data_IF_581214299765
#
_entry.id   IF_581214299765
#
_cell.length_a   1.000
_cell.length_b   1.000
_cell.length_c   1.000
_cell.angle_alpha   90.00
_cell.angle_beta   90.00
_cell.angle_gamma   90.00
#
_symmetry.space_group_name_H-M   'P 1'
#
loop_
_entity.id
_entity.type
_entity.pdbx_description
1 polymer ?
#
# COMPACT_ATOMS: atom_id res chain seq x y z
N UNK A 1 0.95 16.88 16.19
CA UNK A 1 1.91 15.97 14.99
C UNK A 1 1.96 17.04 13.82
N UNK A 2 3.09 17.33 13.27
CA UNK A 2 3.31 17.99 12.24
C UNK A 2 3.41 17.44 11.06
N UNK A 3 1.93 17.47 10.68
CA UNK A 3 1.77 16.45 8.80
C UNK A 3 2.85 17.45 8.23
N UNK A 4 3.59 16.73 7.52
CA UNK A 4 4.30 17.32 6.10
C UNK A 4 3.34 17.78 5.49
N UNK A 5 3.75 19.19 5.03
CA UNK A 5 2.33 19.73 4.31
C UNK A 5 3.45 19.44 2.53
N UNK A 6 3.00 18.34 1.80
CA UNK A 6 3.92 17.82 0.67
C UNK A 6 3.31 19.30 -0.38
N UNK A 7 1.98 19.56 -0.45
CA UNK A 7 1.40 20.40 -1.48
C UNK A 7 2.26 22.06 -1.27
N UNK A 8 2.69 22.15 -0.18
CA UNK A 8 3.57 23.46 -0.01
C UNK A 8 5.11 23.41 -0.40
N UNK A 9 5.44 22.07 -0.11
CA UNK A 9 6.76 21.74 -0.10
C UNK A 9 7.55 21.11 -1.13
N UNK A 10 6.58 20.76 -2.14
CA UNK A 10 7.08 19.64 -3.24
C UNK A 10 7.57 20.70 -3.93
N UNK A 11 6.98 21.85 -4.97
CA UNK A 11 7.78 22.64 -5.74
C UNK A 11 8.82 22.94 -5.31
N UNK A 12 9.53 23.38 -3.90
CA UNK A 12 10.65 23.95 -3.23
C UNK A 12 11.84 22.50 -3.21
N UNK A 13 11.45 21.70 -3.10
CA UNK A 13 12.00 20.13 -2.78
C UNK A 13 12.51 20.55 -4.59
N UNK A 14 11.57 20.29 -5.09
CA UNK A 14 11.65 19.80 -6.74
C UNK A 14 13.17 20.44 -7.17
N UNK A 15 12.68 22.16 -7.00
CA UNK A 15 13.18 23.03 -7.64
C UNK A 15 14.90 23.26 -7.03
N UNK A 16 14.78 22.91 -5.62
CA UNK A 16 16.08 22.51 -5.07
C UNK A 16 16.90 21.52 -5.62
N UNK A 17 16.25 20.03 -5.72
CA UNK A 17 17.10 19.03 -6.43
C UNK A 17 17.35 19.22 -7.94
N UNK A 18 16.80 19.48 -8.91
CA UNK A 18 16.58 19.60 -10.05
C UNK A 18 16.54 21.07 -10.94
N UNK A 19 17.24 22.36 -10.04
CA UNK A 19 16.86 23.66 -10.68
C UNK A 19 15.50 24.26 -11.28
N UNK A 20 15.62 25.57 -11.71
CA UNK A 20 14.37 25.94 -12.43
C UNK A 20 13.56 25.13 -13.28
N UNK A 21 12.24 25.03 -12.89
CA UNK A 21 11.46 24.46 -13.75
C UNK A 21 11.40 24.92 -15.14
N UNK A 22 11.37 24.02 -16.34
CA UNK A 22 11.40 24.20 -17.61
C UNK A 22 9.76 24.45 -18.08
N UNK A 23 8.69 24.31 -17.34
CA UNK A 23 7.46 25.01 -17.55
C UNK A 23 7.49 24.82 -16.22
N UNK A 24 5.78 25.87 -15.90
CA UNK A 24 5.12 26.00 -14.94
C UNK A 24 3.75 26.57 -15.42
N UNK A 25 2.88 25.57 -15.04
CA UNK A 25 1.22 25.63 -14.84
C UNK A 25 0.68 25.86 -13.46
N UNK A 26 -0.38 26.15 -13.53
CA UNK A 26 -1.35 26.44 -12.19
C UNK A 26 -1.40 24.77 -11.38
N UNK A 27 -1.35 23.90 -12.54
CA UNK A 27 -1.18 22.43 -12.21
C UNK A 27 -0.18 21.45 -11.14
N UNK A 28 0.82 21.74 -12.74
CA UNK A 28 2.15 21.09 -11.97
C UNK A 28 3.40 21.95 -12.88
N UNK A 29 4.62 21.55 -12.31
CA UNK A 29 5.88 21.86 -13.33
C UNK A 29 7.17 20.83 -13.49
N UNK A 30 7.47 21.49 -14.58
CA UNK A 30 8.33 20.15 -15.63
C UNK A 30 9.68 20.26 -15.40
N UNK A 31 10.43 19.62 -15.65
CA UNK A 31 11.92 19.77 -15.32
C UNK A 31 12.60 18.83 -15.96
N UNK A 32 13.58 18.70 -16.88
CA UNK A 32 14.80 18.50 -17.92
C UNK A 32 14.43 18.99 -19.03
N UNK A 33 15.29 18.85 -19.95
CA UNK A 33 15.38 19.51 -21.32
C UNK A 33 14.28 19.50 -21.83
N UNK A 34 13.59 18.27 -22.12
CA UNK A 34 12.03 18.45 -22.45
C UNK A 34 11.05 18.01 -21.52
N UNK A 35 10.96 18.64 -20.19
CA UNK A 35 10.34 18.39 -19.53
C UNK A 35 9.75 17.06 -19.27
N UNK A 36 10.58 16.31 -18.89
CA UNK A 36 10.11 15.03 -18.74
C UNK A 36 9.92 14.29 -17.27
N UNK A 37 10.05 15.72 -16.15
CA UNK A 37 10.32 15.24 -14.90
C UNK A 37 8.94 15.74 -14.84
N UNK A 38 7.67 15.65 -14.03
CA UNK A 38 6.30 16.02 -13.90
C UNK A 38 6.42 16.05 -12.13
N UNK A 39 6.39 17.43 -11.57
CA UNK A 39 5.46 17.24 -10.36
C UNK A 39 4.25 18.13 -10.20
N UNK A 40 3.25 16.74 -9.60
CA UNK A 40 1.51 17.77 -9.64
C UNK A 40 1.64 18.65 -8.37
N UNK A 41 1.24 19.97 -8.80
CA UNK A 41 1.10 21.29 -7.45
C UNK A 41 -0.15 20.52 -6.40
N UNK A 42 -1.15 19.47 -7.12
CA UNK A 42 -2.14 19.49 -6.20
C UNK A 42 -2.12 18.20 -5.36
N UNK A 43 -1.16 17.06 -5.59
CA UNK A 43 -1.16 16.02 -4.79
C UNK A 43 0.45 15.73 -4.30
N UNK A 44 1.19 16.89 -4.98
CA UNK A 44 2.55 16.83 -4.36
C UNK A 44 3.39 15.72 -4.67
N UNK A 45 3.05 14.97 -5.86
CA UNK A 45 3.16 13.60 -6.42
C UNK A 45 5.05 14.14 -8.17
N UNK A 46 5.08 13.13 -7.76
CA UNK A 46 6.05 12.96 -9.44
C UNK A 46 6.00 12.00 -10.16
N UNK A 47 6.27 12.53 -11.69
CA UNK A 47 6.59 11.08 -12.38
C UNK A 47 7.65 11.66 -13.58
N UNK A 48 8.83 11.06 -13.70
CA UNK A 48 9.67 10.76 -14.49
C UNK A 48 9.56 10.24 -16.03
N UNK A 49 8.91 10.63 -16.93
CA UNK A 49 8.75 10.05 -17.86
C UNK A 49 9.82 9.04 -18.65
N UNK A 50 11.29 9.89 -18.71
CA UNK A 50 12.48 8.79 -18.95
C UNK A 50 12.51 7.76 -18.83
N UNK A 51 12.10 7.61 -17.09
CA UNK A 51 12.11 6.20 -16.48
C UNK A 51 11.25 5.75 -15.98
N UNK A 52 10.09 5.86 -16.53
CA UNK A 52 8.55 5.18 -16.21
C UNK A 52 8.48 5.31 -14.75
N UNK A 53 8.67 6.06 -13.34
CA UNK A 53 8.61 6.36 -12.11
C UNK A 53 8.26 7.25 -11.81
N UNK A 54 7.18 7.10 -10.70
CA UNK A 54 6.48 7.70 -10.14
C UNK A 54 6.23 7.89 -8.94
N UNK A 55 5.70 8.40 -7.79
CA UNK A 55 5.50 8.62 -6.55
C UNK A 55 5.10 9.61 -5.53
N UNK A 56 5.18 9.94 -4.39
CA UNK A 56 5.10 11.10 -4.15
C UNK A 56 7.00 11.23 -3.55
N UNK A 57 6.74 12.89 -2.71
CA UNK A 57 8.25 13.42 -2.33
C UNK A 57 8.94 12.33 -2.07
N UNK A 58 8.91 11.84 -1.21
CA UNK A 58 9.71 11.11 -0.46
C UNK A 58 10.35 10.43 -1.61
N UNK A 59 9.94 9.25 -2.31
CA UNK A 59 10.41 8.64 -3.46
C UNK A 59 11.24 9.69 -4.70
N UNK A 60 10.63 10.57 -4.65
CA UNK A 60 11.34 11.53 -5.49
C UNK A 60 12.42 12.07 -4.78
N UNK A 61 12.95 12.09 -3.79
CA UNK A 61 13.85 12.64 -2.87
C UNK A 61 15.08 11.36 -3.27
N UNK A 62 14.20 10.63 -3.02
CA UNK A 62 15.27 8.83 -3.25
C UNK A 62 15.55 8.76 -4.90
N UNK A 63 14.91 8.69 -5.52
CA UNK A 63 15.02 8.70 -6.87
C UNK A 63 16.39 9.63 -7.59
N UNK A 64 16.36 11.25 -6.88
CA UNK A 64 17.44 11.55 -7.30
C UNK A 64 18.72 11.39 -6.26
N UNK A 65 19.08 10.37 -5.30
CA UNK A 65 19.60 9.67 -4.44
C UNK A 65 20.13 10.82 -3.64
N UNK A 66 18.90 11.28 -2.95
CA UNK A 66 18.92 12.78 -1.69
C UNK A 66 18.97 11.85 -0.67
N UNK A 67 18.84 12.53 0.39
CA UNK A 67 18.53 12.12 1.67
C UNK A 67 17.51 12.89 2.38
N UNK A 68 16.31 11.69 2.51
CA UNK A 68 15.00 12.50 3.24
C UNK A 68 15.26 13.39 4.06
N UNK A 69 15.81 12.85 5.35
CA UNK A 69 15.94 13.77 6.50
C UNK A 69 16.60 14.84 6.33
N UNK A 70 17.48 15.16 5.40
CA UNK A 70 18.79 15.97 5.26
C UNK A 70 17.70 17.67 4.24
N UNK A 71 16.70 16.90 3.71
CA UNK A 71 16.11 17.55 2.64
C UNK A 71 14.68 18.55 3.61
N UNK A 72 14.00 17.58 4.50
CA UNK A 72 13.30 17.65 5.23
C UNK A 72 12.86 18.59 6.54
N UNK A 73 14.41 18.33 6.72
CA UNK A 73 15.19 19.57 7.93
C UNK A 73 15.23 20.95 7.55
N UNK A 74 15.91 21.21 6.74
CA UNK A 74 15.38 22.69 5.46
C UNK A 74 14.29 22.82 5.38
N UNK A 75 13.35 22.39 5.73
CA UNK A 75 11.80 22.73 5.60
C UNK A 75 10.77 22.99 6.92
N UNK A 76 11.90 22.76 7.63
CA UNK A 76 11.73 22.86 9.19
C UNK A 76 10.98 21.64 9.66
N UNK A 77 10.79 20.20 8.76
CA UNK A 77 10.08 19.03 9.32
C UNK A 77 11.27 17.98 9.99
N UNK A 78 11.09 17.87 11.07
CA UNK A 78 12.75 16.67 11.69
C UNK A 78 11.82 15.25 11.94
N UNK A 79 12.14 14.63 11.07
CA UNK A 79 11.83 13.44 11.23
C UNK A 79 12.51 12.44 12.46
N UNK A 80 13.59 13.18 12.95
CA UNK A 80 14.29 12.56 14.26
C UNK A 80 13.16 12.76 15.40
N UNK A 81 12.69 13.88 15.49
CA UNK A 81 12.02 14.15 16.43
C UNK A 81 10.33 13.10 16.48
N UNK A 82 9.86 12.90 15.54
CA UNK A 82 9.04 11.21 15.95
C UNK A 82 9.09 10.16 15.98
N UNK A 83 10.50 10.22 16.21
CA UNK A 83 10.67 8.50 16.88
C UNK A 83 10.91 8.22 18.32
N UNK A 84 10.66 9.92 19.12
CA UNK A 84 10.28 10.15 20.54
C UNK A 84 9.22 9.65 20.88
N UNK A 85 8.08 10.08 20.70
CA UNK A 85 6.72 9.53 21.14
C UNK A 85 5.33 8.90 20.50
N UNK A 86 6.55 7.96 19.64
CA UNK A 86 5.60 6.79 19.71
C UNK A 86 6.06 5.82 20.69
N UNK A 87 5.03 6.17 21.99
CA UNK A 87 5.60 4.40 22.62
C UNK A 87 6.02 2.82 21.83
N UNK A 88 7.39 3.17 21.13
CA UNK A 88 7.17 2.10 20.90
C UNK A 88 6.85 0.29 21.80
N UNK A 89 6.14 0.10 22.01
CA UNK A 89 5.82 -1.71 22.41
C UNK A 89 7.16 -1.73 21.63
N UNK A 90 7.85 -2.22 22.54
CA UNK A 90 9.36 -3.07 21.64
C UNK A 90 8.38 -4.65 21.47
N UNK A 91 7.54 -4.63 20.53
CA UNK A 91 7.12 -5.95 19.78
C UNK A 91 8.81 -6.56 19.49
N UNK A 92 9.35 -7.13 20.54
CA UNK A 92 11.13 -7.83 20.06
C UNK A 92 10.22 -9.12 19.80
N UNK A 93 9.45 -9.91 18.84
CA UNK A 93 9.11 -11.34 19.00
C UNK A 93 10.15 -12.15 19.22
N UNK A 94 9.94 -12.89 20.37
CA UNK A 94 10.47 -14.43 20.42
C UNK A 94 10.27 -15.13 18.97
N UNK A 95 11.07 -14.99 17.91
CA UNK A 95 11.82 -15.86 16.60
C UNK A 95 11.95 -17.20 17.14
N UNK A 96 11.47 -18.53 16.54
CA UNK A 96 12.02 -20.05 16.65
C UNK A 96 13.50 -19.46 16.26
N UNK A 97 14.36 -19.98 17.08
CA UNK A 97 15.67 -20.39 16.68
C UNK A 97 16.39 -20.83 15.76
N UNK A 98 15.38 -21.04 14.51
CA UNK A 98 16.26 -21.67 13.48
C UNK A 98 15.23 -20.73 12.15
N UNK A 99 14.71 -19.68 12.21
CA UNK A 99 14.51 -18.98 11.20
C UNK A 99 15.49 -18.26 10.26
N UNK A 100 15.70 -17.87 9.28
CA UNK A 100 16.64 -17.94 7.91
C UNK A 100 16.63 -16.44 8.16
N UNK A 101 17.99 -15.55 8.15
CA UNK A 101 18.57 -14.39 8.16
C UNK A 101 18.72 -13.72 7.55
N UNK A 102 18.66 -12.46 6.92
CA UNK A 102 18.93 -11.89 5.73
C UNK A 102 19.29 -10.37 5.75
N UNK A 103 20.19 -9.71 5.01
CA UNK A 103 21.16 -8.34 5.49
C UNK A 103 20.22 -7.35 4.43
N UNK A 104 20.15 -6.63 4.36
CA UNK A 104 19.82 -5.53 3.41
C UNK A 104 20.16 -5.79 2.00
N UNK A 105 20.83 -5.93 1.77
CA UNK A 105 21.29 -6.37 0.19
C UNK A 105 20.50 -7.74 -0.14
N UNK A 106 20.90 -8.50 0.81
CA UNK A 106 20.33 -9.90 0.22
C UNK A 106 18.48 -10.00 0.68
N UNK A 107 17.97 -8.84 0.60
CA UNK A 107 17.08 -8.69 0.98
C UNK A 107 16.19 -7.86 -0.77
N UNK A 108 17.04 -6.91 -0.76
CA UNK A 108 17.17 -6.57 -2.06
C UNK A 108 17.12 -6.68 -3.26
N UNK A 109 18.22 -8.05 -3.28
CA UNK A 109 18.40 -9.50 -4.13
C UNK A 109 16.75 -10.05 -4.72
N UNK A 110 16.19 -10.77 -3.12
CA UNK A 110 14.85 -11.35 -2.90
C UNK A 110 13.83 -10.25 -3.85
N UNK A 111 13.41 -8.75 -3.72
CA UNK A 111 12.96 -8.19 -4.21
C UNK A 111 12.92 -8.26 -6.04
N UNK A 112 14.05 -8.32 -6.12
CA UNK A 112 14.40 -8.75 -7.57
C UNK A 112 13.88 -9.76 -8.49
N UNK A 113 13.92 -10.58 -7.12
CA UNK A 113 13.73 -12.24 -7.57
C UNK A 113 12.13 -12.46 -7.75
N UNK A 114 10.97 -11.52 -7.06
CA UNK A 114 10.07 -11.92 -6.46
C UNK A 114 8.99 -11.45 -7.42
N UNK A 115 7.81 -12.10 -7.93
CA UNK A 115 6.79 -11.53 -9.05
C UNK A 115 5.59 -10.83 -7.89
N UNK A 116 5.54 -10.88 -6.99
CA UNK A 116 4.87 -9.81 -6.26
C UNK A 116 5.62 -9.41 -4.47
N UNK A 117 5.76 -8.21 -4.31
CA UNK A 117 6.96 -7.49 -3.38
C UNK A 117 5.50 -6.76 -2.71
N UNK A 118 5.02 -6.31 -1.35
CA UNK A 118 4.32 -6.26 -0.19
C UNK A 118 4.73 -5.67 0.58
N UNK A 119 5.01 -4.41 0.79
CA UNK A 119 5.52 -3.56 1.87
C UNK A 119 3.95 -2.89 2.87
N UNK A 120 4.43 -4.01 3.80
CA UNK A 120 3.17 -3.63 5.09
C UNK A 120 3.59 -2.52 6.08
N UNK A 121 4.55 -2.85 6.19
CA UNK A 121 5.74 -1.34 7.13
C UNK A 121 7.48 -1.18 6.21
N UNK A 122 7.58 -0.81 7.22
CA UNK A 122 9.06 -0.66 7.24
C UNK A 122 9.64 -1.88 7.83
N UNK A 123 9.58 -2.68 8.20
CA UNK A 123 9.66 -3.98 9.24
C UNK A 123 9.06 -5.31 8.77
N UNK A 124 7.75 -5.24 7.98
CA UNK A 124 7.18 -6.31 7.74
C UNK A 124 6.98 -6.04 6.00
N UNK A 125 7.71 -7.20 4.94
CA UNK A 125 6.98 -7.68 4.15
C UNK A 125 6.87 -8.87 3.39
N UNK A 126 5.83 -9.15 3.05
CA UNK A 126 5.35 -10.27 2.38
C UNK A 126 5.87 -10.14 0.76
N UNK A 127 6.42 -11.54 0.21
CA UNK A 127 6.98 -11.90 -1.40
C UNK A 127 6.31 -12.82 -1.46
N UNK A 128 6.02 -13.17 -2.96
CA UNK A 128 5.89 -14.11 -3.62
C UNK A 128 6.67 -14.44 -4.39
N UNK A 129 7.37 -15.80 -5.19
CA UNK A 129 8.25 -15.72 -5.65
C UNK A 129 8.08 -17.19 -6.84
N UNK A 130 8.54 -17.09 -7.85
CA UNK A 130 7.93 -18.22 -8.89
C UNK A 130 8.63 -19.61 -8.61
N UNK A 131 7.99 -20.45 -8.75
CA UNK A 131 7.94 -21.80 -8.23
C UNK A 131 9.55 -22.38 -8.86
N UNK A 132 10.16 -21.87 -9.65
CA UNK A 132 11.13 -22.47 -9.65
C UNK A 132 12.79 -21.95 -8.43
N UNK A 133 11.76 -20.94 -7.73
CA UNK A 133 12.49 -20.25 -6.85
C UNK A 133 13.17 -21.43 -5.49
N UNK A 134 14.37 -21.10 -4.69
CA UNK A 134 14.74 -21.75 -3.53
C UNK A 134 13.61 -21.70 -2.40
N UNK A 135 13.02 -20.12 -2.57
CA UNK A 135 11.85 -20.40 -1.54
C UNK A 135 10.93 -20.68 -1.84
N UNK A 136 10.17 -22.03 -1.55
CA UNK A 136 8.98 -22.58 -1.58
C UNK A 136 7.95 -22.43 -1.40
N UNK A 137 7.71 -21.03 -0.45
CA UNK A 137 6.64 -20.25 0.58
C UNK A 137 5.65 -19.96 -0.20
N UNK A 138 4.40 -19.92 -0.70
CA UNK A 138 3.50 -19.27 -1.57
C UNK A 138 3.69 -17.82 -2.06
N UNK A 139 3.72 -17.26 -0.12
CA UNK A 139 3.52 -16.07 0.45
C UNK A 139 4.70 -15.83 1.58
N UNK A 140 5.66 -15.44 1.19
CA UNK A 140 6.71 -15.68 2.39
C UNK A 140 6.99 -14.20 3.16
N UNK A 141 6.36 -14.27 4.18
CA UNK A 141 6.97 -13.10 5.41
C UNK A 141 8.37 -12.75 5.64
N UNK A 142 8.85 -11.52 5.73
CA UNK A 142 9.93 -11.16 6.37
C UNK A 142 9.29 -10.05 7.66
N UNK A 143 9.85 -10.19 8.27
CA UNK A 143 9.87 -9.45 9.40
C UNK A 143 11.97 -8.60 10.24
N UNK A 144 12.13 -7.32 9.75
CA UNK A 144 12.90 -6.78 10.45
C UNK A 144 12.95 -6.43 11.67
N UNK A 145 14.28 -6.80 12.17
CA UNK A 145 14.68 -6.93 13.47
C UNK A 145 16.16 -6.34 13.21
N UNK A 146 16.37 -5.19 13.95
CA UNK A 146 17.65 -4.41 14.16
C UNK A 146 18.00 -4.09 12.28
N UNK A 147 19.12 -4.73 11.90
CA UNK A 147 19.80 -4.52 11.19
C UNK A 147 19.66 -5.78 9.76
N UNK A 148 18.65 -7.08 10.28
CA UNK A 148 18.84 -7.47 9.68
C UNK A 148 17.28 -8.43 9.08
N UNK A 149 16.82 -8.89 8.32
CA UNK A 149 15.78 -9.61 7.83
C UNK A 149 16.05 -11.25 8.49
N UNK A 150 14.16 -11.06 8.83
CA UNK A 150 14.02 -12.95 9.60
C UNK A 150 13.03 -13.46 8.41
N UNK A 151 12.95 -14.85 7.78
CA UNK A 151 11.81 -15.19 7.09
C UNK A 151 10.67 -15.66 8.25
N UNK A 152 9.94 -14.61 8.83
CA UNK A 152 8.98 -14.93 9.64
C UNK A 152 7.56 -13.89 9.52
N UNK A 153 6.84 -14.13 10.28
CA UNK A 153 5.68 -13.32 10.93
C UNK A 153 6.07 -12.02 11.92
N UNK A 154 5.74 -11.39 12.05
CA UNK A 154 5.93 -10.52 13.40
C UNK A 154 4.99 -11.03 14.46
N UNK A 155 5.21 -11.01 15.69
CA UNK A 155 4.18 -11.27 16.78
C UNK A 155 3.37 -10.59 16.76
N UNK A 156 2.26 -10.50 17.55
CA UNK A 156 1.00 -10.09 17.76
C UNK A 156 -0.24 -9.81 16.15
N UNK A 157 -0.74 -8.51 16.45
CA UNK A 157 -1.45 -8.42 15.12
C UNK A 157 -0.60 -7.93 14.21
N UNK A 158 -1.12 -8.45 13.02
CA UNK A 158 -0.36 -8.15 11.63
C UNK A 158 -0.76 -7.00 11.32
N UNK A 159 0.33 -5.77 10.94
CA UNK A 159 0.08 -4.61 9.96
C UNK A 159 -0.84 -4.90 8.80
N UNK A 160 -1.86 -3.98 8.91
CA UNK A 160 -2.86 -4.11 7.38
C UNK A 160 -2.11 -3.30 6.09
N UNK A 161 -1.87 -3.53 4.98
CA UNK A 161 -1.73 -3.13 3.80
C UNK A 161 -2.88 -2.17 3.61
N UNK A 162 -2.19 -0.73 3.52
CA UNK A 162 -3.20 0.34 3.16
C UNK A 162 -2.77 1.74 2.51
N UNK A 163 -3.19 1.81 0.86
CA UNK A 163 -2.69 2.98 0.92
C UNK A 163 -3.72 3.68 1.26
N UNK A 164 -2.63 5.27 1.05
CA UNK A 164 -3.28 6.49 2.04
C UNK A 164 -3.19 7.79 1.24
N UNK A 165 -3.33 7.63 0.08
CA UNK A 165 -3.50 8.47 -1.14
C UNK A 165 -4.81 9.38 -1.12
N UNK A 166 -6.28 8.68 -1.24
CA UNK A 166 -7.26 9.20 -1.00
C UNK A 166 -7.98 9.05 0.41
N UNK A 167 -7.92 9.80 1.12
CA UNK A 167 -8.61 9.76 1.95
C UNK A 167 -10.23 10.20 2.17
N UNK A 168 -10.76 10.67 1.32
CA UNK A 168 -12.11 11.19 0.72
C UNK A 168 -13.04 9.89 0.04
N UNK A 169 -12.24 9.02 -0.27
CA UNK A 169 -13.20 8.00 -0.68
C UNK A 169 -12.93 6.87 -0.16
N UNK A 170 -14.05 5.59 -0.08
CA UNK A 170 -14.22 4.74 0.38
C UNK A 170 -13.20 3.54 0.02
N UNK A 171 -12.13 2.92 1.46
CA UNK A 171 -11.54 2.19 1.15
C UNK A 171 -11.89 0.41 0.23
N UNK A 172 -11.32 0.18 -0.36
CA UNK A 172 -11.37 -1.13 -1.00
C UNK A 172 -10.85 -2.21 -0.73
N UNK A 173 -11.39 -2.98 0.57
CA UNK A 173 -10.34 -4.32 1.13
C UNK A 173 -10.64 -5.73 0.24
N UNK A 174 -9.73 -6.06 -0.17
CA UNK A 174 -9.64 -7.67 -0.96
C UNK A 174 -9.09 -8.29 -0.39
N UNK A 175 -9.20 -9.90 -0.34
CA UNK A 175 -8.37 -10.58 0.34
C UNK A 175 -7.02 -11.10 -0.20
N UNK A 176 -5.85 -10.63 0.23
CA UNK A 176 -5.01 -10.98 0.36
C UNK A 176 -3.63 -10.06 -0.75
N UNK A 177 -2.33 -10.22 -1.17
CA UNK A 177 -1.44 -9.39 -1.81
C UNK A 177 -1.72 -9.36 -3.48
N UNK A 178 -2.43 -10.42 -4.11
CA UNK A 178 -3.22 -10.43 -5.35
C UNK A 178 -3.89 -9.79 -5.63
N UNK A 179 -4.82 -10.44 -4.91
CA UNK A 179 -6.21 -9.24 -4.84
C UNK A 179 -6.00 -7.63 -5.27
N UNK A 180 -5.42 -7.01 -4.52
CA UNK A 180 -5.14 -6.07 -4.13
C UNK A 180 -4.56 -5.52 -5.50
N UNK A 181 -3.22 -5.89 -5.66
CA UNK A 181 -2.90 -5.63 -6.89
C UNK A 181 -3.82 -5.48 -8.26
N UNK A 182 -4.80 -5.87 -8.28
CA UNK A 182 -5.66 -5.97 -9.41
C UNK A 182 -5.89 -4.29 -8.89
N UNK A 183 -6.70 -4.59 -7.71
CA UNK A 183 -7.49 -3.56 -6.84
C UNK A 183 -6.98 -1.98 -7.52
N UNK A 184 -5.55 -2.21 -7.17
CA UNK A 184 -4.63 -0.91 -7.76
C UNK A 184 -4.73 -0.21 -8.83
N UNK A 185 -5.21 -1.59 -9.77
CA UNK A 185 -5.19 -0.92 -11.38
C UNK A 185 -6.53 -0.38 -11.73
N UNK A 186 -7.86 -1.13 -10.94
CA UNK A 186 -9.06 -0.44 -11.21
C UNK A 186 -9.52 0.10 -10.80
N UNK A 187 -9.10 0.75 -8.92
CA UNK A 187 -10.24 1.58 -8.18
C UNK A 187 -8.90 3.02 -8.20
N UNK A 188 -9.36 3.99 -8.05
CA UNK A 188 -9.01 5.58 -8.22
C UNK A 188 -9.20 5.65 -6.46
N UNK A 189 -9.60 5.20 -5.94
CA UNK A 189 -9.52 5.26 -3.83
C UNK A 189 -8.39 4.38 -3.42
N UNK A 190 -8.56 4.27 -2.29
CA UNK A 190 -7.37 3.53 -1.29
C UNK A 190 -7.93 2.21 -1.24
N UNK A 191 -6.62 1.23 -1.37
CA UNK A 191 -7.17 -0.24 -1.52
C UNK A 191 -6.23 -0.50 -0.42
N UNK A 192 -6.76 -1.73 0.16
CA UNK A 192 -6.71 -2.54 1.40
C UNK A 192 -6.51 -3.75 1.51
N UNK A 193 -5.44 -4.65 1.80
CA UNK A 193 -5.70 -6.09 2.24
C UNK A 193 -4.96 -6.42 3.28
N UNK A 194 -5.31 -7.87 3.85
CA UNK A 194 -4.87 -8.28 5.25
C UNK A 194 -4.21 -9.26 4.80
N UNK A 195 -2.80 -9.93 5.13
CA UNK A 195 -2.11 -10.64 5.37
C UNK A 195 -2.87 -12.67 5.66
N UNK A 196 -2.65 -13.65 5.49
CA UNK A 196 -2.80 -14.95 6.27
C UNK A 196 -4.53 -15.57 5.52
N UNK A 197 -4.62 -15.49 4.77
CA UNK A 197 -6.61 -15.43 3.91
C UNK A 197 -7.49 -15.43 4.80
N UNK A 198 -8.62 -15.84 4.42
CA UNK A 198 -9.46 -16.16 4.82
C UNK A 198 -9.93 -15.81 6.55
N UNK A 199 -8.71 -16.83 6.95
CA UNK A 199 -9.04 -16.62 8.85
C UNK A 199 -7.58 -15.71 9.22
N UNK A 200 -7.06 -15.33 8.71
CA UNK A 200 -5.91 -14.11 9.32
C UNK A 200 -6.65 -12.53 9.17
N UNK A 201 -7.92 -12.31 9.47
CA UNK A 201 -8.36 -10.89 9.41
C UNK A 201 -8.24 -10.89 10.52
N UNK A 202 -8.67 -11.86 11.76
CA UNK A 202 -8.67 -11.25 13.07
C UNK A 202 -7.17 -11.21 14.07
N UNK A 203 -6.26 -11.71 13.33
CA UNK A 203 -4.86 -11.45 13.41
C UNK A 203 -4.20 -10.03 12.49
N UNK A 204 -4.99 -9.63 12.49
CA UNK A 204 -4.84 -7.99 11.73
C UNK A 204 -5.04 -7.22 12.69
N UNK A 205 -4.59 -5.69 12.55
CA UNK A 205 -4.93 -4.53 12.73
C UNK A 205 -5.70 -3.79 11.76
N UNK A 206 -6.77 -3.79 12.45
CA UNK A 206 -7.78 -3.12 11.67
C UNK A 206 -7.79 -1.45 11.62
N UNK A 207 -7.19 -0.92 12.63
CA UNK A 207 -7.22 0.42 13.25
C UNK A 207 -7.00 1.69 11.90
N UNK A 208 -6.16 1.20 11.11
CA UNK A 208 -5.92 2.19 10.14
C UNK A 208 -6.84 2.80 9.46
N UNK A 209 -7.90 2.06 8.72
CA UNK A 209 -9.56 2.21 8.36
C UNK A 209 -10.02 2.61 9.33
N UNK A 210 -10.03 2.64 10.45
CA UNK A 210 -11.25 2.68 11.41
C UNK A 210 -11.15 4.21 11.02
N UNK A 211 -13.06 4.45 11.00
CA UNK A 211 -13.60 5.71 11.17
C UNK A 211 -13.54 6.00 9.15
N UNK A 212 -13.14 5.16 8.53
CA UNK A 212 -13.32 5.64 7.05
C UNK A 212 -14.68 4.98 6.51
N UNK A 213 -15.19 5.54 5.88
CA UNK A 213 -16.06 4.46 4.93
C UNK A 213 -15.16 3.41 3.90
N UNK A 214 -15.87 2.16 3.92
CA UNK A 214 -15.22 0.70 3.78
C UNK A 214 -16.10 -0.02 2.52
N UNK A 215 -15.36 -0.60 2.04
CA UNK A 215 -16.38 -1.28 0.65
C UNK A 215 -15.43 -3.06 0.38
N UNK A 216 -15.93 -3.93 1.41
CA UNK A 216 -15.39 -4.96 1.30
C UNK A 216 -15.61 -6.04 0.01
N UNK A 217 -14.60 -6.17 -0.74
CA UNK A 217 -14.98 -7.22 -1.93
C UNK A 217 -14.63 -8.54 -1.41
N UNK A 218 -15.77 -9.51 -1.26
CA UNK A 218 -15.57 -10.67 -0.92
C UNK A 218 -15.12 -12.03 -2.40
N UNK A 219 -13.97 -12.92 -1.83
CA UNK A 219 -13.45 -13.70 -2.75
C UNK A 219 -14.86 -14.66 -3.05
N UNK A 220 -15.21 -15.27 -4.16
CA UNK A 220 -16.21 -15.41 -4.58
C UNK A 220 -16.49 -16.83 -4.15
N UNK A 221 -16.31 -17.17 -3.07
CA UNK A 221 -16.72 -18.54 -2.29
C UNK A 221 -17.43 -18.67 -0.87
N UNK A 222 -17.49 -19.54 -0.31
CA UNK A 222 -18.18 -19.38 1.43
C UNK A 222 -17.44 -19.18 2.10
N UNK A 223 -15.76 -19.16 1.76
CA UNK A 223 -15.26 -18.83 3.25
C UNK A 223 -14.52 -17.67 3.03
N UNK A 224 -14.59 -16.79 1.84
CA UNK A 224 -14.26 -15.38 1.60
C UNK A 224 -15.52 -14.81 1.96
N UNK A 225 -16.61 -15.39 1.88
CA UNK A 225 -18.21 -14.32 1.92
C UNK A 225 -18.51 -14.20 3.62
N UNK A 226 -17.66 -15.91 4.09
CA UNK A 226 -18.02 -15.42 5.81
C UNK A 226 -16.79 -14.38 6.08
N UNK A 227 -15.62 -14.11 5.43
CA UNK A 227 -14.65 -13.62 6.47
C UNK A 227 -14.94 -12.15 6.25
N UNK A 228 -16.15 -12.16 5.19
CA UNK A 228 -16.13 -10.40 4.59
C UNK A 228 -17.36 -9.71 5.65
N UNK A 229 -18.19 -10.86 5.95
CA UNK A 229 -18.83 -10.49 6.99
C UNK A 229 -18.57 -10.34 8.25
N UNK A 230 -18.06 -11.11 8.84
CA UNK A 230 -16.99 -10.99 10.34
C UNK A 230 -16.34 -9.83 10.08
N UNK A 231 -15.44 -9.62 8.89
CA UNK A 231 -15.06 -7.87 8.89
C UNK A 231 -15.29 -6.92 8.66
N UNK A 232 -16.74 -7.02 8.40
CA UNK A 232 -17.62 -5.87 8.48
C UNK A 232 -18.43 -5.34 9.58
N UNK A 233 -18.83 -6.94 10.37
CA UNK A 233 -19.14 -6.97 11.55
C UNK A 233 -17.81 -6.07 12.59
N UNK A 234 -16.43 -6.47 12.86
CA UNK A 234 -15.54 -5.98 13.38
C UNK A 234 -15.47 -4.48 13.33
N UNK A 235 -15.34 -3.94 11.75
CA UNK A 235 -15.45 -2.72 11.35
C UNK A 235 -16.09 -1.84 11.74
N UNK A 236 -17.64 -1.97 11.66
CA UNK A 236 -18.56 -1.70 12.20
C UNK A 236 -18.53 -1.35 13.93
N UNK A 237 -18.38 -2.18 14.68
CA UNK A 237 -17.60 -2.65 16.48
C UNK A 237 -16.99 -1.07 16.26
N UNK A 238 -16.08 -1.36 15.47
CA UNK A 238 -14.82 -0.37 15.56
C UNK A 238 -15.27 1.32 14.75
N UNK A 239 -16.24 1.45 14.88
CA UNK A 239 -16.66 3.35 14.37
C UNK A 239 -16.97 3.55 12.89
N UNK A 240 -16.46 2.46 12.25
CA UNK A 240 -17.05 2.50 10.52
C UNK A 240 -18.15 2.75 10.34
N UNK A 241 -18.38 3.71 10.19
CA UNK A 241 -20.48 3.93 10.01
C UNK A 241 -20.90 3.28 8.29
N UNK A 242 -19.68 3.70 7.46
CA UNK A 242 -20.67 3.00 5.67
C UNK A 242 -19.62 1.91 5.71
N UNK A 243 -20.23 0.85 5.95
CA UNK A 243 -19.15 -0.58 5.64
C UNK A 243 -19.93 -1.56 4.68
N UNK A 244 -19.96 -1.40 3.36
CA UNK A 244 -20.64 -2.24 2.48
C UNK A 244 -19.84 -3.45 1.72
N UNK A 245 -20.53 -4.65 2.47
CA UNK A 245 -19.46 -6.18 1.73
C UNK A 245 -20.30 -6.15 -0.21
N UNK A 246 -19.41 -6.33 -0.65
CA UNK A 246 -19.42 -6.35 -2.19
C UNK A 246 -19.74 -7.82 -2.86
N UNK A 247 -20.76 -7.96 -3.52
CA UNK A 247 -21.07 -9.38 -4.24
C UNK A 247 -19.99 -9.17 -5.37
N UNK A 248 -19.38 -10.33 -5.50
CA UNK A 248 -18.80 -10.27 -7.07
C UNK A 248 -19.94 -10.48 -7.78
N UNK A 249 -19.55 -10.35 -9.10
CA UNK A 249 -20.35 -10.32 -10.09
C UNK A 249 -20.85 -11.93 -10.52
N UNK A 250 -21.80 -11.93 -10.76
CA UNK A 250 -23.01 -13.59 -11.38
C UNK A 250 -22.27 -14.73 -12.29
N UNK A 251 -21.38 -13.61 -13.11
CA UNK A 251 -20.36 -14.35 -14.04
C UNK A 251 -19.16 -15.04 -13.44
N UNK A 252 -18.81 -14.15 -12.45
CA UNK A 252 -17.50 -14.91 -11.92
C UNK A 252 -17.59 -16.18 -11.19
N UNK A 253 -16.15 -17.23 -11.60
CA UNK A 253 -16.22 -18.31 -11.63
C UNK A 253 -15.82 -18.43 -9.73
N UNK A 254 -15.50 -19.41 -9.51
CA UNK A 254 -15.59 -19.56 -8.07
C UNK A 254 -13.97 -18.97 -7.82
N UNK A 255 -13.76 -18.49 -6.18
CA UNK A 255 -12.37 -17.91 -6.36
C UNK A 255 -11.97 -16.57 -7.31
N UNK A 256 -12.49 -16.46 -8.21
CA UNK A 256 -12.59 -15.37 -9.09
C UNK A 256 -12.38 -14.01 -8.07
N UNK A 257 -11.56 -13.46 -7.99
CA UNK A 257 -10.90 -12.16 -7.00
C UNK A 257 -10.54 -10.59 -7.69
N UNK A 258 -10.52 -9.86 -7.23
CA UNK A 258 -10.21 -8.39 -8.21
C UNK A 258 -8.78 -8.27 -8.58
N UNK A 259 -7.99 -8.80 -9.00
CA UNK A 259 -6.85 -9.29 -10.18
C UNK A 259 -7.69 -9.84 -11.28
N UNK A 260 -8.43 -11.09 -11.03
CA UNK A 260 -9.06 -11.37 -12.25
C UNK A 260 -9.73 -10.81 -12.94
N UNK A 261 -10.69 -9.93 -11.79
CA UNK A 261 -11.29 -8.58 -12.28
C UNK A 261 -10.62 -7.68 -13.53
N UNK A 262 -9.62 -7.87 -12.86
CA UNK A 262 -8.30 -6.70 -13.44
C UNK A 262 -7.98 -7.59 -14.99
N UNK A 263 -7.12 -8.31 -15.02
CA UNK A 263 -6.77 -9.21 -16.01
C UNK A 263 -7.74 -9.58 -17.47
N UNK A 264 -9.27 -9.66 -16.57
CA UNK A 264 -9.95 -9.90 -17.81
C UNK A 264 -10.81 -8.47 -18.35
N UNK A 265 -10.13 -7.55 -18.04
CA UNK A 265 -10.71 -6.33 -18.24
C UNK A 265 -12.32 -6.31 -18.00
N UNK A 266 -12.66 -6.77 -17.01
CA UNK A 266 -14.35 -6.42 -16.53
C UNK A 266 -14.28 -5.50 -16.05
N UNK A 267 -14.43 -4.27 -15.18
CA UNK A 267 -14.32 -3.02 -15.45
C UNK A 267 -13.19 -2.26 -16.33
N UNK A 268 -13.66 -1.26 -17.09
CA UNK A 268 -12.93 -0.82 -18.24
C UNK A 268 -12.16 0.19 -17.35
N UNK A 269 -12.53 0.89 -15.80
CA UNK A 269 -11.97 1.83 -15.29
C UNK A 269 -13.00 1.98 -14.17
N UNK A 270 -12.33 2.63 -12.92
CA UNK A 270 -12.64 3.10 -11.70
C UNK A 270 -14.12 3.31 -11.45
N UNK A 271 -14.56 4.25 -12.66
CA UNK A 271 -15.83 4.63 -12.94
C UNK A 271 -16.75 3.34 -12.96
N UNK A 272 -16.25 2.48 -13.82
CA UNK A 272 -17.47 1.39 -14.07
C UNK A 272 -17.02 0.15 -12.77
N UNK A 273 -16.69 0.17 -12.10
CA UNK A 273 -16.29 -0.62 -10.81
C UNK A 273 -17.17 0.15 -9.75
N UNK A 274 -16.90 1.23 -9.58
CA UNK A 274 -17.74 2.28 -8.85
C UNK A 274 -19.09 1.99 -9.02
N UNK A 275 -19.58 2.20 -10.46
CA UNK A 275 -20.75 2.24 -10.20
C UNK A 275 -21.48 0.69 -10.04
N UNK A 276 -20.63 0.03 -10.37
CA UNK A 276 -21.62 -1.74 -10.01
C UNK A 276 -21.27 -1.61 -8.89
N UNK A 277 -20.51 -1.23 -7.81
CA UNK A 277 -21.06 -1.14 -6.55
C UNK A 277 -22.21 -0.26 -5.56
N UNK A 278 -22.33 0.85 -6.33
CA UNK A 278 -23.05 1.77 -6.18
C UNK A 278 -24.41 1.55 -6.51
N UNK A 279 -24.80 0.41 -7.03
CA UNK A 279 -26.04 -0.32 -7.91
C UNK A 279 -26.28 -1.35 -7.12
N UNK A 280 -25.15 -2.13 -6.27
CA UNK A 280 -25.37 -3.31 -4.98
C UNK A 280 -26.51 -2.48 -3.87
N UNK A 281 -27.99 -3.07 -3.50
CA UNK A 281 -28.68 -3.26 -2.64
C UNK A 281 -27.73 -3.06 -1.32
N UNK A 282 -27.88 -2.34 -0.29
CA UNK A 282 -27.39 -2.45 1.16
C UNK A 282 -28.40 -3.79 1.22
N UNK A 283 -27.45 -4.85 1.88
CA UNK A 283 -28.57 -6.33 2.34
C UNK A 283 -28.06 -6.35 4.06
#
# INVERSE_FOLDING_TARGET
>A
MNHVDWQRIAPEIAKQILGEPTSTTSKELRFGSKGSICINLESGTFFDFESDIGGGMVDFIKHFNKDVDSILKQFGYDLSLQQSNSSVIDISPVVKSNARSFSNEQMMQLYDQSVIAVKYSDSFVIMRFPESHAIKQKYAPFTKRGTEWIMARPEGLLPLYVTNNHPSKPVLVGEGEKSMRGAEHIYSGDVCCWHGGATGWNKTDWSPIYKRAVWIWADNDAVGKKAAAEISEHLRANGCTNVKVITPPEDFKEKDDLYDAYESGYFKDSQALETFIYKQKEK
#
